data_IF_999277288606
#
_entry.id   IF_999277288606
#
_cell.length_a   1.000
_cell.length_b   1.000
_cell.length_c   1.000
_cell.angle_alpha   90.00
_cell.angle_beta   90.00
_cell.angle_gamma   90.00
#
_symmetry.space_group_name_H-M   'P 1'
#
loop_
_entity.id
_entity.type
_entity.pdbx_description
1 polymer ?
#
# COMPACT_ATOMS: atom_id res chain seq x y z
N UNK A 1 -16.04 -4.81 -8.46
CA UNK A 1 -15.12 -4.96 -8.66
C UNK A 1 -13.91 -4.37 -7.51
N UNK A 2 -12.84 -5.00 -6.78
CA UNK A 2 -12.04 -4.36 -6.78
C UNK A 2 -10.58 -4.94 -6.76
N UNK A 3 -9.55 -3.84 -6.82
CA UNK A 3 -8.03 -4.27 -7.23
C UNK A 3 -7.62 -3.93 -5.67
N UNK A 4 -6.48 -4.51 -5.25
CA UNK A 4 -5.41 -4.58 -4.07
C UNK A 4 -4.90 -4.40 -4.76
N UNK A 5 -3.81 -3.31 -4.09
CA UNK A 5 -2.87 -2.54 -5.03
C UNK A 5 -1.50 -2.31 -3.49
N UNK A 6 -0.36 -2.88 -3.51
CA UNK A 6 0.74 -2.69 -2.93
C UNK A 6 1.64 -1.88 -3.29
N UNK A 7 1.87 -0.78 -2.92
CA UNK A 7 2.85 0.14 -3.27
C UNK A 7 4.65 -0.15 -3.04
N UNK A 8 5.46 0.43 -3.43
CA UNK A 8 6.65 -0.07 -2.93
C UNK A 8 7.31 -0.08 -1.47
N UNK A 9 6.72 0.85 -0.84
CA UNK A 9 6.88 1.43 0.30
C UNK A 9 6.92 2.72 0.59
N UNK A 10 6.61 3.22 -0.45
CA UNK A 10 6.95 4.99 -0.48
C UNK A 10 6.54 5.88 0.89
N UNK A 11 7.20 6.16 1.68
CA UNK A 11 7.61 6.87 2.80
C UNK A 11 8.10 6.37 3.94
N UNK A 12 8.08 4.83 3.83
CA UNK A 12 8.95 4.54 5.16
C UNK A 12 9.87 4.93 5.05
N UNK A 13 10.40 5.55 5.00
CA UNK A 13 12.13 6.57 4.58
C UNK A 13 11.98 7.58 5.92
N UNK A 14 10.69 8.40 6.39
CA UNK A 14 10.57 9.17 7.31
C UNK A 14 9.98 8.38 8.44
N UNK A 15 10.32 8.86 9.55
CA UNK A 15 10.33 8.63 11.01
C UNK A 15 8.95 9.09 11.48
N UNK A 16 8.14 10.18 10.99
CA UNK A 16 6.89 10.03 11.46
C UNK A 16 5.48 9.05 10.96
N UNK A 17 6.01 8.20 9.77
CA UNK A 17 5.80 7.67 8.88
C UNK A 17 5.65 6.07 9.90
N UNK A 18 7.09 5.61 10.17
CA UNK A 18 7.94 4.62 10.84
C UNK A 18 6.94 4.46 12.03
N UNK A 19 6.44 5.77 12.73
CA UNK A 19 6.64 5.96 14.13
C UNK A 19 5.09 5.61 14.27
N UNK A 20 4.57 6.13 12.96
CA UNK A 20 2.77 5.74 13.15
C UNK A 20 2.15 4.62 12.55
N UNK A 21 3.05 4.23 11.62
CA UNK A 21 2.86 2.69 11.11
C UNK A 21 3.18 1.49 12.64
N UNK A 22 3.89 1.87 13.27
CA UNK A 22 4.37 0.91 14.96
C UNK A 22 3.04 1.43 15.65
N UNK A 23 2.33 2.19 15.40
CA UNK A 23 0.63 2.25 16.50
C UNK A 23 -0.16 1.62 15.68
N UNK A 24 -0.44 0.43 14.88
CA UNK A 24 -1.01 -0.09 13.96
C UNK A 24 -0.67 -1.61 14.52
N UNK A 25 -1.98 -2.05 15.21
CA UNK A 25 -1.78 -3.27 15.70
C UNK A 25 -1.15 -4.58 14.50
N UNK A 26 -2.25 -4.21 14.18
CA UNK A 26 -1.36 -5.70 12.89
C UNK A 26 0.03 -5.84 12.11
N UNK A 27 0.86 -4.37 12.03
CA UNK A 27 1.79 -3.93 11.71
C UNK A 27 2.82 -4.19 12.69
N UNK A 28 2.54 -3.88 14.18
CA UNK A 28 3.39 -4.29 15.25
C UNK A 28 3.40 -6.18 15.69
N UNK A 29 2.39 -6.60 15.21
CA UNK A 29 1.97 -8.08 15.08
C UNK A 29 2.90 -8.58 14.05
N UNK A 30 2.86 -7.94 12.64
CA UNK A 30 3.74 -8.27 11.72
C UNK A 30 4.84 -8.39 11.97
N UNK A 31 5.78 -7.48 12.66
CA UNK A 31 6.95 -6.76 12.82
C UNK A 31 7.40 -7.44 14.02
N UNK A 32 7.02 -8.66 14.52
CA UNK A 32 7.04 -9.42 15.88
C UNK A 32 7.37 -11.07 15.23
N UNK A 33 6.38 -11.19 14.40
CA UNK A 33 6.33 -12.56 14.08
C UNK A 33 7.73 -12.56 12.77
N UNK A 34 7.74 -11.33 12.08
CA UNK A 34 9.34 -11.16 10.83
C UNK A 34 10.32 -11.17 11.72
N UNK A 35 10.92 -10.84 13.09
CA UNK A 35 11.93 -10.88 14.12
C UNK A 35 12.32 -12.49 14.44
N UNK A 36 11.68 -13.23 14.08
CA UNK A 36 12.35 -14.59 14.28
C UNK A 36 13.07 -14.92 12.92
N UNK A 37 13.33 -14.17 11.65
CA UNK A 37 13.56 -14.02 10.25
C UNK A 37 15.18 -13.22 10.58
N UNK A 38 14.66 -12.46 11.23
CA UNK A 38 16.47 -11.38 11.47
C UNK A 38 16.64 -11.49 12.61
N UNK A 39 17.85 -12.63 12.69
CA UNK A 39 17.65 -12.64 14.37
C UNK A 39 18.99 -12.20 15.01
N UNK A 40 19.82 -11.01 13.58
CA UNK A 40 21.10 -10.67 14.15
C UNK A 40 20.60 -9.12 13.87
N UNK A 41 19.35 -8.41 14.06
CA UNK A 41 19.15 -7.27 13.80
C UNK A 41 17.53 -6.90 14.64
N UNK A 42 17.70 -5.80 15.23
CA UNK A 42 16.27 -6.06 16.34
C UNK A 42 15.27 -4.80 15.18
N UNK A 43 14.46 -5.12 14.54
CA UNK A 43 13.69 -4.74 13.82
C UNK A 43 12.68 -3.77 13.96
N UNK A 44 12.56 -3.63 15.31
CA UNK A 44 12.01 -2.56 16.18
C UNK A 44 12.50 -1.36 16.32
N UNK A 45 13.90 -1.79 16.86
CA UNK A 45 14.68 -0.57 17.26
C UNK A 45 14.87 -0.60 15.56
N UNK A 46 15.44 -0.31 14.47
CA UNK A 46 15.50 -0.37 13.09
C UNK A 46 14.10 0.29 12.56
N UNK A 47 13.28 0.35 12.79
CA UNK A 47 12.33 0.91 12.67
C UNK A 47 12.05 2.40 13.62
N UNK A 48 12.75 2.57 14.28
CA UNK A 48 12.95 3.74 15.22
C UNK A 48 14.49 4.88 14.98
N UNK A 49 15.00 4.52 13.92
CA UNK A 49 16.20 5.15 13.32
C UNK A 49 15.54 6.28 13.06
N UNK A 50 16.35 7.37 13.43
CA UNK A 50 16.23 9.01 12.86
C UNK A 50 16.21 8.51 10.96
N UNK A 51 16.12 9.82 10.35
CA UNK A 51 15.66 9.59 9.12
C UNK A 51 17.52 9.18 8.23
N UNK A 52 18.19 10.06 8.16
CA UNK A 52 19.68 10.00 7.83
C UNK A 52 20.57 8.42 8.42
N UNK A 53 19.93 7.71 9.36
CA UNK A 53 20.53 6.06 9.82
C UNK A 53 19.82 5.54 9.18
N UNK A 54 18.25 5.77 9.01
CA UNK A 54 17.54 4.64 8.16
C UNK A 54 17.81 4.51 6.81
N UNK A 55 17.92 5.72 6.21
CA UNK A 55 18.42 5.89 4.49
C UNK A 55 19.71 5.10 4.06
N UNK A 56 20.85 4.60 5.47
CA UNK A 56 22.00 3.96 5.49
C UNK A 56 21.45 2.45 5.43
N UNK A 57 20.47 2.37 6.23
CA UNK A 57 19.97 0.59 5.93
C UNK A 57 20.34 0.26 4.86
N UNK A 58 20.55 -1.43 4.67
CA UNK A 58 20.44 -1.84 3.91
C UNK A 58 19.36 -2.01 3.12
N UNK A 59 19.43 -1.84 1.41
CA UNK A 59 18.17 -2.48 0.69
C UNK A 59 17.19 -3.67 0.98
N UNK A 60 18.19 -4.50 1.34
CA UNK A 60 17.19 -6.07 1.69
C UNK A 60 16.63 -6.14 2.94
N UNK A 61 17.40 -5.12 3.80
CA UNK A 61 16.39 -5.04 4.71
C UNK A 61 15.40 -3.40 5.19
N UNK A 62 15.55 -3.07 4.59
CA UNK A 62 14.59 -1.97 4.34
C UNK A 62 13.17 -2.76 3.55
N UNK A 63 13.44 -3.55 2.15
CA UNK A 63 12.47 -4.44 1.54
C UNK A 63 11.95 -5.15 2.71
N UNK A 64 12.62 -5.84 3.79
CA UNK A 64 11.92 -7.09 4.08
C UNK A 64 10.78 -6.13 5.32
N UNK A 65 11.37 -5.00 5.88
CA UNK A 65 10.70 -4.41 6.34
C UNK A 65 9.50 -3.68 5.77
N UNK A 66 9.55 -2.89 4.70
CA UNK A 66 8.24 -2.60 4.12
C UNK A 66 7.46 -3.89 3.45
N UNK A 67 7.95 -5.30 3.51
CA UNK A 67 6.88 -6.17 3.55
C UNK A 67 6.36 -6.14 4.47
N UNK A 68 6.82 -6.21 5.71
CA UNK A 68 6.57 -6.66 6.92
C UNK A 68 5.23 -5.03 7.46
N UNK A 69 5.40 -4.37 6.67
CA UNK A 69 4.21 -3.19 7.37
C UNK A 69 3.36 -3.69 6.43
N UNK A 70 3.48 -3.74 5.07
CA UNK A 70 2.03 -4.13 4.03
C UNK A 70 1.73 -5.38 4.40
N UNK A 71 2.44 -6.25 5.30
CA UNK A 71 1.69 -7.68 5.73
C UNK A 71 0.89 -7.20 6.64
N UNK A 72 1.10 -6.35 7.39
CA UNK A 72 0.52 -5.99 8.54
C UNK A 72 -0.96 -4.95 8.21
N UNK A 73 -0.68 -3.81 7.09
CA UNK A 73 -1.20 -3.32 6.50
C UNK A 73 -2.77 -3.90 5.99
N UNK A 74 -2.33 -5.62 5.36
CA UNK A 74 -3.32 -6.31 4.31
C UNK A 74 -4.12 -7.06 5.48
N UNK A 75 -3.16 -7.40 6.12
CA UNK A 75 -4.10 -8.22 7.89
C UNK A 75 -5.64 -7.62 8.30
N UNK A 76 -5.30 -5.97 8.26
CA UNK A 76 -6.32 -5.21 8.97
C UNK A 76 -7.10 -4.80 7.86
N UNK A 77 -6.37 -4.98 6.69
CA UNK A 77 -7.98 -4.54 5.83
C UNK A 77 -8.63 -5.87 5.83
N UNK A 78 -8.27 -7.23 5.50
CA UNK A 78 -9.04 -8.45 5.65
C UNK A 78 -9.68 -8.34 7.08
N UNK A 79 -9.02 -8.26 8.07
CA UNK A 79 -9.97 -8.11 9.24
C UNK A 79 -11.11 -7.58 8.73
N UNK A 80 -11.54 -6.35 8.25
CA UNK A 80 -12.71 -5.81 7.86
C UNK A 80 -13.70 -6.61 6.52
N UNK A 81 -13.81 -7.61 6.77
CA UNK A 81 -14.35 -8.24 5.65
C UNK A 81 -14.18 -8.28 4.40
N UNK A 82 -13.05 -7.60 3.78
CA UNK A 82 -12.72 -7.05 2.52
C UNK A 82 -12.10 -8.23 1.71
N UNK A 83 -12.28 -8.41 0.37
CA UNK A 83 -12.11 -9.14 -0.43
C UNK A 83 -11.12 -8.06 -1.96
N UNK A 84 -10.34 -8.95 -2.34
CA UNK A 84 -9.45 -8.61 -3.71
C UNK A 84 -9.87 -9.26 -4.73
N UNK A 85 -10.43 -8.77 -6.09
CA UNK A 85 -10.63 -9.41 -7.48
C UNK A 85 -9.42 -9.64 -8.01
N UNK A 86 -8.31 -8.65 -7.35
CA UNK A 86 -6.85 -8.45 -8.16
C UNK A 86 -6.20 -8.23 -7.46
N UNK A 87 -5.15 -8.56 -7.31
CA UNK A 87 -4.08 -8.48 -6.26
C UNK A 87 -2.78 -7.55 -6.93
N UNK A 88 -2.40 -6.57 -6.86
CA UNK A 88 -1.27 -5.55 -7.97
C UNK A 88 -0.04 -5.71 -6.92
N UNK A 89 1.34 -6.28 -6.72
CA UNK A 89 2.28 -5.70 -6.10
C UNK A 89 3.17 -5.27 -6.99
N UNK A 90 4.05 -4.34 -6.74
CA UNK A 90 4.94 -3.65 -7.31
C UNK A 90 6.17 -4.27 -6.92
N UNK A 91 6.37 -5.78 -6.93
CA UNK A 91 7.50 -6.73 -6.79
C UNK A 91 8.75 -6.29 -7.67
N UNK A 92 9.82 -6.19 -7.12
CA UNK A 92 10.90 -6.47 -8.52
C UNK A 92 10.80 -5.60 -9.75
N UNK A 93 10.99 -4.06 -9.28
CA UNK A 93 11.49 -3.29 -10.18
C UNK A 93 10.20 -2.91 -11.72
N UNK A 94 9.00 -3.58 -11.25
CA UNK A 94 7.94 -3.71 -12.58
C UNK A 94 8.12 -1.89 -12.79
N UNK A 95 7.95 -1.57 -13.97
CA UNK A 95 7.96 -0.42 -14.62
C UNK A 95 6.68 0.21 -14.36
N UNK A 96 5.87 1.20 -14.22
CA UNK A 96 4.92 2.20 -13.82
C UNK A 96 4.30 1.62 -15.49
N UNK A 97 4.73 1.52 -16.75
CA UNK A 97 4.15 1.24 -17.83
C UNK A 97 3.26 -0.43 -17.83
N UNK A 98 4.39 -1.37 -16.96
CA UNK A 98 3.49 -2.75 -16.80
C UNK A 98 2.39 -2.72 -15.84
N UNK A 99 2.39 -1.85 -14.58
CA UNK A 99 1.09 -1.63 -14.18
C UNK A 99 0.39 -1.31 -14.64
N UNK A 100 0.71 -0.30 -15.28
CA UNK A 100 -0.58 0.36 -16.35
C UNK A 100 -1.25 -0.19 -17.18
N UNK A 101 -0.28 -1.22 -17.56
CA UNK A 101 -1.12 -2.43 -18.35
C UNK A 101 -2.22 -3.07 -18.09
N UNK A 102 -1.35 -3.70 -16.86
CA UNK A 102 -2.19 -5.07 -15.98
C UNK A 102 -3.41 -4.21 -15.76
N UNK A 103 -3.30 -3.06 -14.93
CA UNK A 103 -4.60 -2.60 -14.32
C UNK A 103 -5.89 -2.29 -15.59
N UNK A 104 -5.23 -1.93 -16.89
CA UNK A 104 -6.26 -1.76 -18.12
C UNK A 104 -6.67 -2.74 -18.93
N UNK A 105 -5.95 -3.67 -18.93
CA UNK A 105 -6.52 -5.16 -19.35
C UNK A 105 -7.48 -5.42 -18.52
N UNK A 106 -7.32 -5.96 -17.39
CA UNK A 106 -7.94 -6.45 -16.60
C UNK A 106 -9.45 -5.48 -16.06
N UNK A 107 -9.24 -3.86 -16.15
CA UNK A 107 -10.72 -3.48 -16.23
C UNK A 107 -11.14 -3.69 -17.72
N UNK A 108 -10.40 -4.00 -19.26
CA UNK A 108 -11.20 -3.55 -20.40
C UNK A 108 -11.74 -5.25 -20.20
N UNK A 109 -10.76 -6.60 -20.27
CA UNK A 109 -11.35 -7.92 -20.00
C UNK A 109 -12.92 -7.94 -19.40
N UNK A 110 -12.57 -7.41 -18.07
CA UNK A 110 -13.87 -7.71 -16.99
C UNK A 110 -15.17 -6.50 -18.02
N UNK A 111 -14.85 -5.73 -18.51
CA UNK A 111 -16.08 -4.77 -19.28
C UNK A 111 -16.72 -5.19 -20.19
N UNK A 112 -15.65 -6.22 -21.39
CA UNK A 112 -15.79 -7.04 -22.68
C UNK A 112 -16.39 -8.30 -22.06
N UNK A 113 -16.73 -8.44 -20.59
CA UNK A 113 -17.17 -10.19 -20.62
C UNK A 113 -16.27 -11.12 -20.52
N UNK A 114 -15.09 -11.19 -21.15
CA UNK A 114 -14.07 -12.09 -21.08
C UNK A 114 -13.50 -12.97 -20.21
N UNK A 115 -13.02 -14.34 -20.35
CA UNK A 115 -12.92 -14.88 -19.13
C UNK A 115 -11.40 -14.45 -19.00
N UNK A 116 -10.83 -13.48 -18.35
CA UNK A 116 -9.52 -13.60 -17.71
C UNK A 116 -9.40 -14.51 -17.15
N UNK A 117 -8.07 -15.34 -17.42
CA UNK A 117 -7.38 -16.43 -16.28
C UNK A 117 -7.22 -15.91 -14.77
N UNK A 118 -8.12 -15.83 -13.96
CA UNK A 118 -8.30 -15.60 -12.91
C UNK A 118 -8.62 -17.09 -12.22
N UNK A 119 -7.49 -18.10 -11.95
CA UNK A 119 -7.64 -19.32 -11.74
C UNK A 119 -8.56 -19.50 -10.31
N UNK A 120 -8.86 -18.49 -9.28
CA UNK A 120 -9.38 -18.89 -8.14
C UNK A 120 -10.57 -17.58 -8.04
N UNK A 121 -11.14 -17.10 -9.44
CA UNK A 121 -12.09 -15.69 -9.01
C UNK A 121 -13.70 -16.45 -9.15
N UNK A 122 -14.33 -16.99 -8.45
CA UNK A 122 -16.03 -16.92 -8.79
C UNK A 122 -16.42 -15.19 -8.18
N UNK A 123 -17.20 -14.85 -9.08
CA UNK A 123 -18.43 -14.00 -9.24
C UNK A 123 -18.53 -12.90 -10.22
N UNK A 124 -19.63 -13.01 -10.72
CA UNK A 124 -20.35 -12.00 -11.50
C UNK A 124 -21.23 -10.55 -11.47
N UNK A 125 -21.22 -10.42 -10.08
CA UNK A 125 -22.31 -9.62 -9.77
C UNK A 125 -21.08 -7.70 -9.77
N UNK A 126 -21.88 -6.86 -9.94
CA UNK A 126 -21.93 -5.14 -9.54
C UNK A 126 -20.32 -4.98 -10.93
N UNK A 127 -20.91 -4.69 -12.30
CA UNK A 127 -19.99 -3.86 -13.26
C UNK A 127 -20.43 -2.83 -13.23
N UNK A 128 -21.15 -1.81 -12.18
CA UNK A 128 -20.65 -0.61 -12.27
C UNK A 128 -19.96 0.66 -11.63
N UNK A 129 -18.69 -0.03 -11.02
CA UNK A 129 -17.79 0.37 -10.38
C UNK A 129 -16.67 -0.10 -10.56
N UNK A 130 -15.26 0.33 -10.24
CA UNK A 130 -14.04 -0.35 -9.79
C UNK A 130 -13.55 -0.10 -8.46
N UNK A 131 -12.94 -0.79 -7.55
CA UNK A 131 -12.65 -0.01 -6.43
C UNK A 131 -11.30 -0.53 -6.53
N UNK A 132 -10.05 0.72 -6.01
CA UNK A 132 -9.05 0.54 -6.05
C UNK A 132 -7.99 0.67 -4.36
N UNK A 133 -7.89 -0.33 -3.79
CA UNK A 133 -7.57 -0.31 -2.52
C UNK A 133 -6.12 -0.17 -2.49
N UNK A 134 -5.30 0.68 -2.13
CA UNK A 134 -3.85 0.59 -1.92
C UNK A 134 -3.30 0.79 -0.66
N UNK A 135 -2.45 -0.19 -0.37
CA UNK A 135 -1.77 -0.93 0.86
C UNK A 135 -0.22 -0.67 0.84
N UNK A 136 -0.03 0.57 1.79
CA UNK A 136 1.22 1.10 1.61
C UNK A 136 1.47 2.16 3.17
N UNK A 137 1.70 2.52 3.66
CA UNK A 137 2.73 3.35 4.72
C UNK A 137 2.83 5.27 3.77
N UNK A 138 2.67 5.33 2.49
CA UNK A 138 2.80 5.95 1.54
C UNK A 138 2.44 6.18 0.48
N UNK A 139 2.15 7.27 0.01
CA UNK A 139 1.58 7.83 -1.27
C UNK A 139 3.04 7.27 -2.81
N UNK A 140 2.34 6.64 -3.49
CA UNK A 140 3.07 6.33 -4.74
C UNK A 140 2.46 7.31 -6.29
N UNK A 141 3.15 7.14 -7.11
CA UNK A 141 3.61 7.90 -8.67
C UNK A 141 2.10 7.39 -9.22
N UNK A 142 1.52 5.90 -8.65
CA UNK A 142 0.44 5.18 -9.57
C UNK A 142 -0.48 5.62 -9.01
N UNK A 143 -0.97 5.63 -7.96
CA UNK A 143 -1.64 6.37 -6.92
C UNK A 143 -2.23 7.93 -7.53
N UNK A 144 -1.13 8.61 -8.05
CA UNK A 144 -1.87 9.84 -8.48
C UNK A 144 -2.00 9.29 -10.46
N UNK A 145 -1.64 8.74 -10.60
CA UNK A 145 -1.87 8.27 -11.91
C UNK A 145 -2.82 8.25 -12.60
N UNK A 146 -3.42 6.71 -11.44
CA UNK A 146 -5.21 6.31 -11.49
C UNK A 146 -5.89 7.44 -10.98
N UNK A 147 -5.47 7.92 -10.44
CA UNK A 147 -7.02 9.03 -9.78
C UNK A 147 -7.11 10.08 -11.14
N UNK A 148 -6.07 10.31 -11.68
CA UNK A 148 -5.89 11.30 -13.45
C UNK A 148 -6.60 10.35 -14.05
N UNK A 149 -6.33 9.18 -14.72
CA UNK A 149 -6.76 8.39 -15.62
C UNK A 149 -8.57 7.85 -15.36
N UNK A 150 -8.39 7.66 -13.81
CA UNK A 150 -10.70 7.63 -13.79
C UNK A 150 -11.29 8.55 -13.53
N UNK A 151 -10.41 9.82 -13.53
CA UNK A 151 -11.43 11.21 -13.53
C UNK A 151 -11.82 11.49 -14.93
N UNK A 152 -10.84 11.10 -15.99
CA UNK A 152 -11.20 11.16 -17.12
C UNK A 152 -11.84 10.19 -18.01
N UNK A 153 -12.42 9.44 -17.46
CA UNK A 153 -13.45 8.13 -17.50
C UNK A 153 -14.51 8.74 -17.47
N UNK A 154 -15.99 8.49 -18.62
CA UNK A 154 -17.11 8.83 -18.20
C UNK A 154 -18.02 7.03 -18.35
N UNK A 155 -17.37 6.19 -18.94
CA UNK A 155 -17.45 4.90 -19.44
C UNK A 155 -17.92 4.06 -17.92
N UNK A 156 -17.35 3.89 -16.78
CA UNK A 156 -16.87 3.14 -15.50
C UNK A 156 -16.44 3.96 -14.35
N UNK A 157 -17.18 4.04 -13.26
CA UNK A 157 -17.16 4.64 -11.79
C UNK A 157 -16.12 3.96 -11.26
N UNK A 158 -14.79 4.52 -11.33
CA UNK A 158 -13.59 4.02 -10.11
C UNK A 158 -13.60 4.74 -8.74
N UNK A 159 -13.44 4.17 -8.32
CA UNK A 159 -13.10 4.75 -6.31
C UNK A 159 -12.01 4.04 -5.88
N UNK A 160 -11.15 5.08 -5.58
CA UNK A 160 -9.78 4.92 -4.69
C UNK A 160 -9.77 5.22 -3.48
N UNK A 161 -9.05 4.05 -2.65
CA UNK A 161 -8.90 4.11 -1.15
C UNK A 161 -7.48 3.71 -0.59
N UNK A 162 -7.40 4.17 0.20
CA UNK A 162 -6.08 3.95 1.28
C UNK A 162 -6.40 3.09 2.04
N UNK A 163 -5.68 2.14 2.61
CA UNK A 163 -6.29 1.62 3.97
C UNK A 163 -6.12 2.35 4.49
N UNK A 164 -5.17 3.22 4.95
CA UNK A 164 -4.70 4.44 6.41
C UNK A 164 -6.27 5.31 6.35
N UNK A 165 -6.04 5.91 5.11
CA UNK A 165 -6.96 7.28 5.01
C UNK A 165 -8.52 6.35 4.79
N UNK A 166 -8.99 5.32 4.83
CA UNK A 166 -10.50 5.05 4.49
C UNK A 166 -11.00 4.14 5.83
N UNK A 167 -9.86 4.11 6.61
CA UNK A 167 -9.89 3.70 7.45
C UNK A 167 -10.34 4.57 9.14
N UNK A 168 -11.39 4.64 9.47
CA UNK A 168 -11.58 5.46 10.64
C UNK A 168 -11.40 5.33 12.23
N UNK A 169 -10.78 4.16 12.16
CA UNK A 169 -9.59 3.63 13.48
C UNK A 169 -8.15 4.35 13.51
N UNK A 170 -7.84 4.89 12.22
CA UNK A 170 -7.13 5.66 12.03
C UNK A 170 -6.90 7.23 11.18
N UNK A 171 -8.22 7.42 11.61
CA UNK A 171 -8.05 9.20 11.22
C UNK A 171 -7.50 9.77 11.94
N UNK A 172 -6.36 9.93 13.20
CA UNK A 172 -5.42 10.28 13.60
C UNK A 172 -3.82 10.16 12.95
N UNK A 173 -3.61 8.99 11.95
CA UNK A 173 -2.49 9.03 11.79
C UNK A 173 -1.99 10.13 10.29
N UNK A 174 -2.95 10.60 9.06
CA UNK A 174 -2.75 11.49 8.49
C UNK A 174 -2.01 12.86 9.63
N UNK A 175 -3.17 13.75 10.00
CA UNK A 175 -2.82 14.39 10.95
C UNK A 175 -2.01 14.55 11.74
N UNK A 176 -1.55 13.36 12.05
CA UNK A 176 -0.25 13.18 13.33
C UNK A 176 1.14 12.98 12.28
N UNK A 177 1.28 12.30 11.20
CA UNK A 177 2.33 12.84 10.41
C UNK A 177 2.76 13.83 9.49
N UNK A 178 1.50 14.49 9.30
CA UNK A 178 1.63 16.00 8.93
C UNK A 178 2.35 16.91 10.27
N UNK A 179 1.58 17.23 11.42
CA UNK A 179 2.32 17.32 12.42
C UNK A 179 3.68 17.45 12.49
N UNK A 180 3.87 16.01 13.01
CA UNK A 180 5.75 15.34 12.57
C UNK A 180 6.65 16.10 12.27
N UNK A 181 5.96 15.80 10.37
CA UNK A 181 7.10 16.68 9.75
C UNK A 181 6.87 17.94 9.66
N UNK A 182 6.04 18.91 9.98
CA UNK A 182 5.60 20.26 10.02
C UNK A 182 6.95 20.63 10.93
N UNK A 183 6.72 19.82 12.45
CA UNK A 183 7.89 20.23 13.34
C UNK A 183 9.13 19.55 13.03
N UNK A 184 9.87 18.76 12.45
CA UNK A 184 10.75 18.55 11.93
C UNK A 184 11.05 19.73 11.27
N UNK A 185 11.49 20.60 10.89
CA UNK A 185 12.58 21.36 10.11
C UNK A 185 13.09 20.44 9.44
N UNK A 186 12.86 19.89 8.43
CA UNK A 186 13.73 19.49 7.07
C UNK A 186 13.44 20.53 5.99
N UNK A 187 14.64 20.72 5.37
CA UNK A 187 14.23 21.95 3.98
C UNK A 187 14.49 21.24 2.97
N UNK A 188 13.03 21.60 2.49
CA UNK A 188 12.70 21.01 1.30
C UNK A 188 14.01 21.38 0.02
N UNK A 189 14.18 20.56 -0.28
CA UNK A 189 15.66 20.60 -1.08
C UNK A 189 14.97 19.78 -2.61
#
# INVERSE_FOLDING_TARGET
MRILYFTDGAGIDLQSIRDSVLRIPEVLTSLRRGQEQARYVDLMQVMGLPDDEFRQVSSVLRNYLINLVQRGLHQRWINRDHRADLILRRINHRSFADIKAEVLNFIRAKSESHDVATEDLHLFHFLSHVEITIIGPGYDEIEIWLRREISSRSDMKVLIKDVIASDPQLDWFWPHVREAVANNEMPLI
#
